data_IF_755179070143
#
_entry.id   IF_755179070143
#
_cell.length_a   1.000
_cell.length_b   1.000
_cell.length_c   1.000
_cell.angle_alpha   90.00
_cell.angle_beta   90.00
_cell.angle_gamma   90.00
#
_symmetry.space_group_name_H-M   'P 1'
#
loop_
_entity.id
_entity.type
_entity.pdbx_description
1 polymer ?
#
# COMPACT_ATOMS: atom_id res chain seq x y z
N UNK A 1 -10.97 -44.61 14.17
CA UNK A 1 -11.63 -43.52 13.96
C UNK A 1 -10.98 -42.04 13.87
N UNK A 2 -10.47 -41.86 13.12
CA UNK A 2 -9.16 -40.90 12.39
C UNK A 2 -10.15 -39.81 12.30
N UNK A 3 -9.67 -38.95 13.32
CA UNK A 3 -10.28 -37.38 13.07
C UNK A 3 -9.71 -36.45 11.89
N UNK A 4 -10.39 -36.42 10.94
CA UNK A 4 -9.88 -35.31 10.05
C UNK A 4 -9.59 -34.33 11.10
N UNK A 5 -8.35 -33.74 10.77
CA UNK A 5 -7.71 -32.77 11.30
C UNK A 5 -7.85 -31.60 9.88
N UNK A 6 -9.66 -31.03 10.30
CA UNK A 6 -9.81 -29.76 9.60
C UNK A 6 -8.54 -29.27 9.66
N UNK A 7 -8.19 -28.59 8.39
CA UNK A 7 -6.71 -27.82 8.45
C UNK A 7 -7.46 -26.53 8.63
N UNK A 8 -7.13 -26.18 10.09
CA UNK A 8 -8.04 -24.59 10.06
C UNK A 8 -7.12 -23.37 9.20
N UNK A 9 -7.90 -22.54 8.80
CA UNK A 9 -7.23 -21.50 7.67
C UNK A 9 -6.16 -20.86 8.67
N UNK A 10 -5.17 -20.64 8.47
CA UNK A 10 -3.99 -20.34 9.95
C UNK A 10 -4.48 -19.05 9.86
N UNK A 11 -4.57 -18.51 10.77
CA UNK A 11 -4.75 -16.73 11.23
C UNK A 11 -3.44 -16.18 10.93
N UNK A 12 -2.28 -17.01 10.71
CA UNK A 12 -1.09 -16.38 10.67
C UNK A 12 -0.35 -15.60 9.33
N UNK A 13 0.49 -14.53 9.71
CA UNK A 13 0.75 -13.53 8.70
C UNK A 13 2.27 -14.51 7.89
N UNK A 14 1.26 -15.01 6.40
CA UNK A 14 2.42 -15.57 5.30
C UNK A 14 4.19 -14.69 5.53
N UNK A 15 4.85 -14.71 4.87
CA UNK A 15 6.24 -13.97 4.21
C UNK A 15 5.65 -13.03 2.97
N UNK A 16 4.57 -13.17 2.53
CA UNK A 16 3.73 -11.99 1.64
C UNK A 16 3.23 -11.32 1.98
N UNK A 17 2.66 -11.33 3.05
CA UNK A 17 2.20 -10.26 3.87
C UNK A 17 3.38 -8.97 4.73
N UNK A 18 4.47 -9.69 4.72
CA UNK A 18 5.77 -8.79 5.30
C UNK A 18 6.25 -8.64 4.19
N UNK A 19 6.46 -9.11 3.17
CA UNK A 19 6.60 -8.51 1.56
C UNK A 19 5.90 -7.02 1.14
N UNK A 20 4.64 -7.05 1.53
CA UNK A 20 3.40 -6.39 1.41
C UNK A 20 3.72 -4.97 2.03
N UNK A 21 3.77 -5.13 3.47
CA UNK A 21 4.44 -4.42 4.57
C UNK A 21 5.48 -3.86 4.08
N UNK A 22 6.74 -4.29 3.64
CA UNK A 22 7.98 -3.72 3.26
C UNK A 22 7.55 -2.63 2.36
N UNK A 23 7.03 -2.97 1.16
CA UNK A 23 6.51 -2.06 0.15
C UNK A 23 5.79 -1.05 0.11
N UNK A 24 4.80 -1.14 1.67
CA UNK A 24 4.01 -0.20 1.42
C UNK A 24 4.33 0.63 2.51
N UNK A 25 5.37 0.22 3.19
CA UNK A 25 6.20 1.54 4.10
C UNK A 25 7.25 2.08 3.61
N UNK A 26 7.91 1.16 2.22
CA UNK A 26 8.86 2.58 1.12
C UNK A 26 7.89 3.38 0.56
N UNK A 27 6.70 2.97 -0.10
CA UNK A 27 5.96 4.07 -0.77
C UNK A 27 5.45 5.00 -0.04
N UNK A 28 5.22 4.58 1.55
CA UNK A 28 4.82 5.55 2.59
C UNK A 28 5.43 6.43 3.38
N UNK A 29 6.80 6.34 3.24
CA UNK A 29 7.53 7.00 3.57
C UNK A 29 8.10 7.92 2.75
N UNK A 30 8.07 7.83 1.08
CA UNK A 30 8.38 8.50 -0.31
C UNK A 30 7.35 9.67 0.24
N UNK A 31 6.07 9.75 0.41
CA UNK A 31 5.26 10.10 0.45
C UNK A 31 5.16 10.78 1.53
N UNK A 32 5.42 10.71 2.69
CA UNK A 32 5.70 11.61 4.05
C UNK A 32 6.95 12.61 3.54
N UNK A 33 7.93 12.01 3.05
CA UNK A 33 8.80 13.17 2.83
C UNK A 33 8.50 13.99 1.81
N UNK A 34 7.86 13.79 0.61
CA UNK A 34 7.28 14.45 -0.49
C UNK A 34 6.21 15.70 0.19
N UNK A 35 5.42 15.15 0.88
CA UNK A 35 4.24 15.84 1.43
C UNK A 35 4.91 16.54 2.75
N UNK A 36 6.12 16.18 3.94
CA UNK A 36 6.56 17.02 4.83
C UNK A 36 7.26 18.03 4.39
N UNK A 37 8.13 17.92 3.02
CA UNK A 37 8.69 18.83 2.30
C UNK A 37 7.90 20.23 1.65
N UNK A 38 6.68 19.28 0.56
CA UNK A 38 6.00 20.39 0.33
C UNK A 38 5.40 21.23 1.21
N UNK A 39 4.58 20.90 2.68
CA UNK A 39 4.08 21.36 3.33
C UNK A 39 5.17 22.07 4.61
N UNK A 40 6.53 22.02 4.55
CA UNK A 40 7.35 23.21 5.04
C UNK A 40 7.50 24.18 4.11
N UNK A 41 7.12 24.17 2.92
CA UNK A 41 7.13 25.02 2.27
C UNK A 41 6.26 25.75 2.08
N UNK A 42 5.24 25.42 2.39
CA UNK A 42 3.66 26.34 1.78
C UNK A 42 2.53 24.94 2.80
N UNK A 43 2.43 25.57 4.25
CA UNK A 43 1.39 24.69 5.08
C UNK A 43 -0.11 24.40 4.34
N UNK A 44 -0.47 25.05 3.69
CA UNK A 44 -1.59 24.91 2.69
C UNK A 44 -2.00 24.57 1.46
N UNK A 45 -0.24 23.82 1.08
CA UNK A 45 -0.04 23.26 -0.50
C UNK A 45 -1.28 21.70 -0.24
N UNK A 46 -1.94 21.79 -1.22
CA UNK A 46 -3.15 20.75 -1.54
C UNK A 46 -2.62 19.13 -2.10
N UNK A 47 -1.09 19.28 -2.45
CA UNK A 47 -0.36 18.54 -3.09
C UNK A 47 0.50 17.71 -2.10
N UNK A 48 0.94 18.48 -0.92
CA UNK A 48 1.91 18.13 0.43
C UNK A 48 0.93 17.85 1.10
N UNK A 49 -0.80 18.44 1.25
CA UNK A 49 -2.03 17.49 2.23
C UNK A 49 -2.05 16.51 1.78
N UNK A 50 -1.99 16.17 -0.04
CA UNK A 50 -2.21 14.81 -0.51
C UNK A 50 -1.50 13.54 -0.24
N UNK A 51 -0.09 13.85 -0.29
CA UNK A 51 1.00 13.24 0.19
C UNK A 51 1.52 12.52 1.46
N UNK A 52 0.67 13.97 2.66
CA UNK A 52 0.92 13.25 3.89
C UNK A 52 -0.16 12.08 4.24
N UNK A 53 -1.64 12.54 3.09
CA UNK A 53 -2.79 11.76 3.20
C UNK A 53 -2.84 10.67 2.96
N UNK A 54 -1.77 9.69 1.38
CA UNK A 54 -1.29 9.55 1.17
C UNK A 54 -0.44 8.37 2.20
N UNK A 55 0.49 8.96 2.62
CA UNK A 55 1.42 7.94 3.68
C UNK A 55 0.50 7.56 5.24
N UNK A 56 -0.66 8.29 5.22
CA UNK A 56 -1.25 8.05 6.17
C UNK A 56 -1.96 6.82 5.73
N UNK A 57 -2.43 6.86 4.61
CA UNK A 57 -3.40 5.63 4.08
C UNK A 57 -2.29 4.01 4.01
N UNK A 58 -0.95 3.76 3.12
CA UNK A 58 -0.29 3.24 3.52
C UNK A 58 0.03 3.18 5.03
N UNK A 59 0.33 3.66 5.84
CA UNK A 59 0.33 3.39 7.26
C UNK A 59 -0.88 2.63 8.05
N UNK A 60 -2.35 3.08 7.73
CA UNK A 60 -3.60 2.50 7.97
C UNK A 60 -3.24 0.95 7.21
N UNK A 61 -2.90 0.94 6.31
CA UNK A 61 -2.93 -0.42 5.38
C UNK A 61 -1.67 -1.50 6.34
N UNK A 62 -0.65 -0.65 6.64
CA UNK A 62 0.40 -1.22 7.47
C UNK A 62 -0.15 -2.18 9.23
N UNK A 63 -0.46 -1.43 9.74
CA UNK A 63 -1.52 -1.57 10.89
C UNK A 63 -2.55 -2.24 10.48
N UNK A 64 -3.13 -2.02 9.87
CA UNK A 64 -4.66 -3.37 9.54
C UNK A 64 -4.02 -4.86 9.09
N UNK A 65 -3.19 -5.12 8.01
CA UNK A 65 -2.64 -6.39 8.03
C UNK A 65 -1.72 -6.48 9.53
N UNK A 66 -1.20 -6.33 10.18
CA UNK A 66 -0.43 -6.26 11.12
C UNK A 66 -0.82 -6.97 12.38
N UNK A 67 -2.15 -5.84 12.75
CA UNK A 67 -3.21 -5.97 13.71
C UNK A 67 -4.42 -6.80 13.69
N UNK A 68 -4.66 -6.63 12.42
CA UNK A 68 -6.52 -6.94 11.57
C UNK A 68 -6.40 -8.96 12.26
N UNK A 69 -7.16 -9.09 12.35
CA UNK A 69 -8.12 -10.62 12.38
C UNK A 69 -7.71 -10.37 10.92
N UNK A 70 -8.52 -12.00 10.71
CA UNK A 70 -8.60 -12.65 9.24
C UNK A 70 -8.91 -11.28 8.45
N UNK A 71 -10.63 -11.34 8.80
CA UNK A 71 -11.69 -10.52 7.87
C UNK A 71 -11.25 -9.36 7.97
N UNK A 72 -10.51 -8.31 8.78
CA UNK A 72 -9.79 -6.97 8.69
C UNK A 72 -8.62 -7.51 7.98
N UNK A 73 -8.30 -7.76 8.07
CA UNK A 73 -6.77 -8.12 7.11
C UNK A 73 -7.14 -8.34 5.53
N UNK A 74 -7.97 -9.37 5.58
CA UNK A 74 -8.88 -9.28 3.99
C UNK A 74 -9.38 -8.21 3.37
N UNK A 75 -9.78 -7.62 3.97
CA UNK A 75 -10.73 -6.04 3.63
C UNK A 75 -9.40 -5.25 3.57
N UNK A 76 -8.99 -5.11 4.48
CA UNK A 76 -7.53 -4.10 4.32
C UNK A 76 -6.90 -4.45 2.57
N UNK A 77 -6.42 -5.56 2.51
CA UNK A 77 -5.79 -6.25 1.26
C UNK A 77 -6.47 -5.69 0.02
N UNK A 78 -7.97 -6.17 -0.07
CA UNK A 78 -8.72 -5.83 -0.94
C UNK A 78 -8.67 -4.16 -1.24
N UNK A 79 -9.13 -3.38 0.16
CA UNK A 79 -8.85 -1.71 -0.42
C UNK A 79 -7.56 -1.31 -0.65
N UNK A 80 -6.37 -1.82 0.08
CA UNK A 80 -5.06 -1.56 -0.73
C UNK A 80 -4.82 -1.55 -1.78
N UNK A 81 -5.68 -2.25 -3.32
CA UNK A 81 -5.59 -2.47 -4.37
C UNK A 81 -6.35 -1.43 -5.24
N UNK A 82 -7.72 -0.64 -5.21
CA UNK A 82 -8.04 0.42 -5.83
C UNK A 82 -7.22 2.03 -5.24
N UNK A 83 -6.52 2.01 -3.36
CA UNK A 83 -5.64 2.38 -3.20
C UNK A 83 -4.37 3.14 -3.52
N UNK A 84 -3.75 1.59 -3.87
CA UNK A 84 -2.18 2.00 -4.38
C UNK A 84 -2.37 2.54 -6.26
N UNK A 85 -3.87 1.50 -6.96
CA UNK A 85 -3.70 1.62 -8.34
C UNK A 85 -4.27 3.13 -8.33
N UNK A 86 -4.62 3.80 -7.64
CA UNK A 86 -4.97 5.16 -7.88
C UNK A 86 -3.94 6.26 -7.52
N UNK A 87 -2.74 5.78 -6.67
CA UNK A 87 -1.84 6.52 -6.42
C UNK A 87 -0.90 6.76 -7.87
N UNK A 88 -0.71 5.48 -8.57
CA UNK A 88 0.05 5.32 -9.50
C UNK A 88 -1.09 6.20 -10.99
N UNK A 89 -2.32 6.04 -11.45
CA UNK A 89 -3.28 7.02 -12.33
C UNK A 89 -3.05 8.36 -11.69
N UNK A 90 -3.08 8.69 -10.84
CA UNK A 90 -2.92 10.33 -10.03
C UNK A 90 -1.66 10.79 -10.24
N UNK A 91 -0.39 9.62 -10.33
CA UNK A 91 0.74 10.15 -10.92
C UNK A 91 1.04 10.68 -12.17
N UNK A 92 0.76 9.57 -13.04
CA UNK A 92 0.54 9.93 -14.52
C UNK A 92 -0.42 11.12 -15.29
N UNK A 93 -1.48 11.45 -14.60
CA UNK A 93 -2.52 12.46 -14.80
C UNK A 93 -1.91 13.50 -14.45
N UNK A 94 -1.15 13.59 -13.22
CA UNK A 94 -0.94 14.98 -12.72
C UNK A 94 0.86 15.05 -12.80
N UNK A 95 1.12 13.96 -13.87
CA UNK A 95 2.61 14.76 -14.09
C UNK A 95 2.83 14.32 -16.45
N UNK A 96 2.27 14.28 -16.47
CA UNK A 96 1.50 14.24 -18.13
C UNK A 96 1.84 15.47 -18.40
N UNK A 97 2.83 15.32 -20.09
CA UNK A 97 3.18 14.28 -20.30
C UNK A 97 4.44 13.41 -19.59
N UNK A 98 5.73 14.70 -18.96
CA UNK A 98 6.41 13.82 -18.03
C UNK A 98 6.52 13.36 -16.89
N UNK A 99 6.21 11.87 -17.37
CA UNK A 99 6.27 10.97 -16.19
C UNK A 99 7.33 10.25 -15.72
N UNK A 100 8.75 10.69 -16.65
CA UNK A 100 9.85 9.72 -16.05
C UNK A 100 10.93 10.26 -15.21
N UNK A 101 10.48 11.50 -14.28
CA UNK A 101 11.40 11.80 -13.17
C UNK A 101 11.65 10.48 -12.31
N UNK A 102 12.61 10.50 -12.26
CA UNK A 102 13.64 9.11 -11.68
C UNK A 102 12.75 9.01 -10.20
N UNK A 103 12.59 9.88 -9.49
CA UNK A 103 12.08 10.04 -8.18
C UNK A 103 10.16 9.18 -7.68
N UNK A 104 9.54 10.11 -9.06
CA UNK A 104 8.22 9.08 -9.22
C UNK A 104 8.11 7.94 -9.88
N UNK A 105 8.99 7.99 -10.96
CA UNK A 105 9.04 6.24 -11.41
C UNK A 105 9.55 5.53 -10.48
N UNK A 106 10.34 5.75 -9.97
CA UNK A 106 11.09 4.91 -8.97
C UNK A 106 9.76 3.95 -8.00
N UNK A 107 9.23 5.21 -7.20
CA UNK A 107 7.82 4.99 -6.33
C UNK A 107 6.81 4.50 -7.26
N UNK A 108 6.81 4.22 -8.39
CA UNK A 108 5.60 3.86 -9.06
C UNK A 108 6.13 2.08 -9.32
N UNK A 109 7.14 1.73 -9.36
CA UNK A 109 7.83 0.47 -9.97
C UNK A 109 7.42 -0.37 -8.36
N UNK A 110 7.51 0.15 -7.14
CA UNK A 110 7.02 0.31 -6.09
C UNK A 110 5.77 -1.04 -5.51
N UNK A 111 4.83 0.14 -6.14
CA UNK A 111 3.63 0.62 -6.30
C UNK A 111 2.93 -0.61 -7.13
N UNK A 112 4.03 -0.78 -8.36
CA UNK A 112 3.43 -2.09 -9.08
C UNK A 112 3.80 -3.27 -8.66
N UNK A 113 5.17 -3.54 -7.73
CA UNK A 113 5.16 -4.56 -7.61
C UNK A 113 4.20 -4.52 -5.74
N UNK A 114 4.06 -3.77 -5.29
CA UNK A 114 2.99 -3.81 -4.22
C UNK A 114 1.77 -4.49 -4.82
N UNK A 115 1.25 -3.83 -5.58
CA UNK A 115 -0.36 -4.41 -6.06
C UNK A 115 -0.25 -6.04 -6.58
N UNK A 116 1.15 -6.38 -7.26
CA UNK A 116 1.43 -7.61 -7.34
C UNK A 116 1.27 -8.73 -6.23
N UNK A 117 1.88 -8.31 -5.26
CA UNK A 117 1.73 -8.91 -3.73
C UNK A 117 0.40 -8.38 -3.28
N UNK A 118 -0.50 -7.59 -3.27
CA UNK A 118 -2.17 -7.73 -3.12
C UNK A 118 -2.73 -8.29 -3.54
N UNK A 119 -2.80 -8.85 -5.24
CA UNK A 119 -3.52 -9.25 -5.65
C UNK A 119 -3.22 -10.58 -5.72
N UNK A 120 -1.96 -11.27 -5.26
CA UNK A 120 -1.57 -12.92 -4.96
C UNK A 120 -2.08 -12.87 -3.55
N UNK A 121 -2.32 -11.97 -2.43
CA UNK A 121 -2.89 -12.05 -1.06
C UNK A 121 -4.47 -12.35 -1.48
N UNK A 122 -5.10 -11.60 -2.19
CA UNK A 122 -6.43 -11.24 -2.31
C UNK A 122 -6.75 -12.46 -3.03
N UNK A 123 -6.04 -13.04 -4.10
CA UNK A 123 -6.42 -14.41 -4.18
C UNK A 123 -6.06 -15.86 -3.70
N UNK A 124 -5.36 -15.46 -2.94
CA UNK A 124 -5.38 -16.94 -1.77
C UNK A 124 -6.40 -16.79 -0.77
N UNK A 125 -6.79 -15.62 -0.54
CA UNK A 125 -8.03 -15.17 0.71
C UNK A 125 -9.15 -15.51 0.72
N UNK A 126 -9.49 -14.88 -0.84
CA UNK A 126 -10.44 -15.05 -1.87
C UNK A 126 -11.55 -16.23 -2.07
#
# INVERSE_FOLDING_TARGET
MATDAVTEPSDDLTRLHYVGVALAAVTGAIHLVLGAGALAANPADPLGIAFVGAAAGFAAGIVGVLRGDERRRSRVVLLGIPFTAGQVVLYVALNWPNIFGIGGVADKLVQLALLGVLFALYRRDA
#
